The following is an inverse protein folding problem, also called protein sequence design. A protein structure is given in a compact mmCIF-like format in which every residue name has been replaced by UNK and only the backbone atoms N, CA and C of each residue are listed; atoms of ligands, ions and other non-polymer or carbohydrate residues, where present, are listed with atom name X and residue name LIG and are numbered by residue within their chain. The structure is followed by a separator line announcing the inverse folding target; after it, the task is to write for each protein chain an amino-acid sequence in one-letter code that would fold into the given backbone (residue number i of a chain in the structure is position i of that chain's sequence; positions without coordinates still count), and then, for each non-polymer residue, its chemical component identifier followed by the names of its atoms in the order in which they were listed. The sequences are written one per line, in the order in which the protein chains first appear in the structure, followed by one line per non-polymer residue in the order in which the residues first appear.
data_IF_269383387722
#
_entry.id   IF_269383387722
#
_cell.length_a   1.000
_cell.length_b   1.000
_cell.length_c   1.000
_cell.angle_alpha   90.00
_cell.angle_beta   90.00
_cell.angle_gamma   90.00
#
_symmetry.space_group_name_H-M   'P 1'
#
loop_
_entity.id
_entity.type
_entity.pdbx_description
1 polymer ?
#
# COMPACT_ATOMS: atom_id res chain seq x y z
N UNK A 1 8.29 1.30 -9.22
CA UNK A 1 8.26 0.57 -8.05
C UNK A 1 7.89 -1.01 -7.98
N UNK A 2 8.11 -1.90 -7.98
CA UNK A 2 7.35 -2.96 -8.05
C UNK A 2 6.30 -3.65 -6.81
N UNK A 3 4.98 -3.92 -6.89
CA UNK A 3 4.29 -3.74 -5.38
C UNK A 3 5.60 -4.64 -4.41
N UNK A 4 6.06 -6.05 -4.71
CA UNK A 4 6.27 -6.00 -3.53
C UNK A 4 7.40 -5.40 -2.85
N UNK A 5 8.20 -4.59 -3.18
CA UNK A 5 9.23 -3.46 -2.70
C UNK A 5 8.40 -2.73 -2.05
N UNK A 6 7.31 -2.07 -2.61
CA UNK A 6 6.16 -0.75 -2.28
C UNK A 6 5.45 -1.77 -0.10
N UNK A 7 5.12 -2.60 -1.01
CA UNK A 7 4.38 -3.27 0.54
C UNK A 7 5.40 -3.99 1.33
N UNK A 8 6.68 -3.86 1.48
CA UNK A 8 7.56 -4.54 2.51
C UNK A 8 8.13 -3.08 3.56
N UNK A 9 7.83 -1.94 2.27
CA UNK A 9 8.35 -1.02 3.17
C UNK A 9 6.96 -0.32 3.94
N UNK A 10 6.14 -0.27 3.15
CA UNK A 10 4.59 0.33 4.05
C UNK A 10 4.47 -0.73 4.78
N UNK A 11 4.97 -1.76 5.20
CA UNK A 11 4.69 -2.52 6.37
C UNK A 11 5.73 -2.22 7.42
N UNK A 12 6.55 -2.24 6.35
CA UNK A 12 8.02 -1.43 7.57
C UNK A 12 7.59 -0.23 8.36
N UNK A 13 7.27 0.60 7.83
CA UNK A 13 6.59 1.75 8.03
C UNK A 13 5.36 1.56 9.52
N UNK A 14 3.97 0.83 8.55
CA UNK A 14 3.14 0.74 9.67
C UNK A 14 3.27 0.53 11.05
N UNK A 15 4.95 -1.26 10.78
CA UNK A 15 5.13 -1.26 11.84
C UNK A 15 5.84 -1.03 13.22
N UNK A 16 6.49 0.18 12.92
CA UNK A 16 7.43 1.36 13.48
C UNK A 16 6.25 2.37 14.06
N UNK A 17 5.10 2.70 13.53
CA UNK A 17 4.83 3.41 14.23
C UNK A 17 3.06 2.86 14.71
N UNK A 18 3.38 1.74 15.01
CA UNK A 18 1.53 1.01 15.42
C UNK A 18 0.52 0.89 14.65
N UNK A 19 0.46 1.20 13.48
CA UNK A 19 -0.38 1.13 12.48
C UNK A 19 -0.87 -0.29 11.93
N UNK A 20 -1.97 -1.01 11.71
CA UNK A 20 -2.61 -2.06 11.41
C UNK A 20 -2.22 -2.06 10.11
N UNK A 21 -1.75 -3.17 9.25
CA UNK A 21 -1.62 -3.43 8.23
C UNK A 21 -1.94 -4.57 7.26
N UNK A 22 -2.58 -4.69 6.18
CA UNK A 22 -2.97 -6.00 6.04
C UNK A 22 -2.78 -5.55 4.32
N UNK A 23 -2.78 -7.06 3.44
CA UNK A 23 -2.72 -6.71 1.91
C UNK A 23 -3.35 -8.80 1.49
N UNK A 24 -4.11 -8.31 0.87
CA UNK A 24 -5.19 -9.38 0.18
C UNK A 24 -4.78 -9.01 -0.66
N UNK A 25 -3.85 -10.34 -1.88
CA UNK A 25 -3.86 -10.63 -3.13
C UNK A 25 -4.87 -11.03 -4.08
N UNK A 26 -5.92 -10.96 -3.34
CA UNK A 26 -7.18 -12.07 -3.87
C UNK A 26 -8.07 -10.81 -4.50
N UNK A 27 -7.67 -9.72 -3.61
CA UNK A 27 -9.13 -8.45 -4.19
C UNK A 27 -8.67 -7.84 -5.08
N UNK A 28 -9.87 -8.03 -5.84
CA UNK A 28 -9.66 -7.04 -7.69
C UNK A 28 -9.27 -8.04 -8.95
N UNK A 29 -8.99 -7.24 -10.38
CA UNK A 29 -9.43 -8.12 -11.27
C UNK A 29 -8.07 -8.14 -11.87
N UNK A 30 -7.35 -9.46 -12.40
CA UNK A 30 -5.52 -9.41 -12.59
C UNK A 30 -5.18 -9.47 -11.65
N UNK A 31 -3.85 -8.84 -11.42
CA UNK A 31 -2.70 -8.64 -10.84
C UNK A 31 -3.28 -7.44 -9.16
N UNK A 32 -4.42 -7.24 -9.66
CA UNK A 32 -4.62 -6.26 -8.48
C UNK A 32 -4.65 -6.53 -7.17
N UNK A 33 -4.62 -5.92 -6.17
CA UNK A 33 -4.31 -6.71 -4.54
C UNK A 33 -5.04 -5.69 -3.90
N UNK A 34 -5.71 -5.57 -2.30
CA UNK A 34 -6.39 -4.92 -1.63
C UNK A 34 -5.07 -4.40 -0.30
N UNK A 35 -4.73 -3.48 -0.15
CA UNK A 35 -3.73 -2.82 1.04
C UNK A 35 -4.69 -2.53 1.80
N UNK A 36 -4.69 -2.40 3.03
CA UNK A 36 -5.61 -1.45 4.15
C UNK A 36 -4.55 -1.06 5.18
N UNK A 37 -4.47 0.02 6.23
CA UNK A 37 -3.87 0.27 6.70
C UNK A 37 -4.85 1.61 7.48
N UNK A 38 -4.82 0.77 9.05
CA UNK A 38 -5.32 1.16 10.03
C UNK A 38 -7.15 1.45 9.66
N UNK A 39 -8.13 0.49 9.12
CA UNK A 39 -9.32 0.76 8.71
C UNK A 39 -9.19 1.30 7.18
N UNK A 40 -8.47 2.19 6.55
CA UNK A 40 -8.31 2.75 5.51
C UNK A 40 -7.74 1.52 4.04
N UNK A 41 -8.74 1.62 3.20
CA UNK A 41 -7.97 0.32 2.00
C UNK A 41 -7.97 1.01 0.42
N UNK A 42 -7.10 0.81 -0.56
CA UNK A 42 -7.09 0.95 -1.91
C UNK A 42 -6.53 -0.07 -2.31
N UNK A 43 -6.50 -0.37 -3.72
CA UNK A 43 -6.14 -1.48 -4.27
C UNK A 43 -4.58 -0.78 -5.01
N UNK A 44 -3.95 -1.64 -5.68
CA UNK A 44 -2.70 -1.74 -5.46
C UNK A 44 -2.70 -2.33 -6.84
N UNK A 45 -1.98 -2.29 -8.08
CA UNK A 45 -1.25 -2.78 -8.96
C UNK A 45 0.01 -3.49 -8.85
N UNK A 46 0.45 -4.24 -10.07
CA UNK A 46 1.94 -5.07 -9.35
C UNK A 46 2.67 -4.25 -10.16
N UNK A 47 2.59 -3.86 -11.06
CA UNK A 47 3.45 -2.29 -11.24
C UNK A 47 3.01 -0.68 -10.60
N UNK A 48 4.06 -0.32 -9.68
CA UNK A 48 3.41 1.11 -9.50
C UNK A 48 4.39 1.97 -9.77
N UNK A 49 4.20 3.06 -10.19
CA UNK A 49 4.43 4.45 -11.12
C UNK A 49 4.59 5.29 -9.69
N UNK A 50 5.45 6.63 -9.68
CA UNK A 50 5.14 7.18 -8.47
C UNK A 50 4.29 8.04 -8.49
N UNK A 51 3.52 8.53 -9.52
CA UNK A 51 1.51 9.01 -9.32
C UNK A 51 0.91 8.04 -8.67
N UNK A 52 0.88 6.66 -9.05
CA UNK A 52 0.16 5.58 -8.23
C UNK A 52 0.43 5.78 -6.77
N UNK A 53 1.55 5.38 -6.44
CA UNK A 53 2.33 5.69 -5.32
C UNK A 53 1.70 6.62 -4.13
N UNK A 54 1.87 7.86 -4.96
CA UNK A 54 1.31 9.09 -4.05
C UNK A 54 -0.18 9.07 -3.83
N UNK A 55 -0.61 8.61 -4.83
CA UNK A 55 -2.21 8.71 -5.17
C UNK A 55 -2.92 7.65 -3.44
N UNK A 56 -2.05 5.89 -3.74
CA UNK A 56 -2.22 5.32 -2.31
C UNK A 56 -2.38 5.77 -1.28
N UNK A 57 -1.31 6.35 -0.80
CA UNK A 57 -0.17 6.98 0.48
C UNK A 57 -1.17 8.18 0.84
N UNK A 58 -1.64 8.71 0.02
CA UNK A 58 -2.66 9.72 0.50
C UNK A 58 -4.19 8.74 0.66
N UNK A 59 -4.66 7.91 0.02
CA UNK A 59 -5.66 7.19 0.02
C UNK A 59 -5.70 6.65 1.62
N UNK A 60 -4.66 5.94 1.70
CA UNK A 60 -4.16 5.37 2.87
C UNK A 60 -4.34 6.50 4.63
N UNK A 61 -3.91 7.65 3.67
CA UNK A 61 -3.91 8.48 4.97
C UNK A 61 -2.57 8.70 5.08
N UNK A 62 -1.40 8.07 4.62
CA UNK A 62 -0.03 8.44 4.59
C UNK A 62 0.98 9.07 4.32
N UNK A 63 1.94 9.88 4.57
CA UNK A 63 2.56 10.29 3.87
C UNK A 63 3.37 10.43 2.89
N UNK A 64 3.99 11.20 1.98
CA UNK A 64 5.06 10.54 0.54
C UNK A 64 6.30 10.11 1.19
N UNK A 65 6.48 9.66 2.11
CA UNK A 65 7.72 9.29 2.37
C UNK A 65 7.65 8.02 3.45
N UNK A 66 5.75 7.57 3.75
CA UNK A 66 6.11 6.58 4.15
C UNK A 66 6.69 5.07 3.32
N UNK A 67 7.37 5.14 2.67
CA UNK A 67 7.76 3.96 1.43
C UNK A 67 9.03 4.35 1.06
#
# INVERSE_FOLDING_TARGET
MQRDVFLRNLKRYCKARGLAFDFDPRHGKGGHGRVTVDGKFTTVQTELKPLHIQTILKQLGLPKDAV
#
